data_IF_117189032369
#
_entry.id   IF_117189032369
#
_cell.length_a   1.000
_cell.length_b   1.000
_cell.length_c   1.000
_cell.angle_alpha   90.00
_cell.angle_beta   90.00
_cell.angle_gamma   90.00
#
_symmetry.space_group_name_H-M   'P 1'
#
loop_
_entity.id
_entity.type
_entity.pdbx_description
1 polymer ?
#
# COMPACT_ATOMS: atom_id res chain seq x y z
N UNK A 1 5.59 8.53 -19.08
CA UNK A 1 6.01 8.36 -18.67
C UNK A 1 5.68 7.46 -17.89
N UNK A 2 6.41 5.51 -17.66
CA UNK A 2 5.67 4.77 -17.26
C UNK A 2 5.87 5.05 -15.80
N UNK A 3 5.25 4.51 -14.79
CA UNK A 3 5.48 4.63 -13.41
C UNK A 3 6.17 3.34 -13.21
N UNK A 4 6.90 3.19 -12.03
CA UNK A 4 8.11 2.09 -11.96
C UNK A 4 6.92 1.01 -11.27
N UNK A 5 7.20 -0.18 -11.51
CA UNK A 5 5.84 -1.08 -11.77
C UNK A 5 6.19 -1.84 -10.13
N UNK A 6 5.56 -1.59 -9.18
CA UNK A 6 5.62 -2.56 -7.83
C UNK A 6 5.44 -1.57 -6.49
N UNK A 7 5.27 -2.25 -5.50
CA UNK A 7 4.83 -1.62 -4.05
C UNK A 7 5.50 -0.84 -3.50
N UNK A 8 7.04 -0.81 -3.66
CA UNK A 8 8.13 -0.11 -2.96
C UNK A 8 8.32 0.74 -3.86
N UNK A 9 7.55 0.73 -5.03
CA UNK A 9 8.02 2.20 -5.71
C UNK A 9 7.11 2.85 -5.52
N UNK A 10 5.29 2.52 -5.52
CA UNK A 10 4.07 3.16 -5.08
C UNK A 10 4.52 4.16 -3.87
N UNK A 11 5.16 3.28 -2.50
CA UNK A 11 5.35 3.91 -1.19
C UNK A 11 6.34 4.97 -1.49
N UNK A 12 7.43 4.52 -2.36
CA UNK A 12 8.41 5.92 -2.58
C UNK A 12 8.10 7.49 -3.21
N UNK A 13 7.28 6.73 -4.13
CA UNK A 13 6.40 8.23 -5.10
C UNK A 13 5.83 9.35 -4.02
N UNK A 14 4.75 8.50 -2.93
CA UNK A 14 3.91 8.48 -2.14
C UNK A 14 4.84 9.42 -0.97
N UNK A 15 6.02 9.18 -0.25
CA UNK A 15 6.57 9.92 0.17
C UNK A 15 7.22 11.31 -0.46
N UNK A 16 8.00 10.91 -1.67
CA UNK A 16 8.36 12.05 -2.17
C UNK A 16 7.78 13.32 -2.96
N UNK A 17 5.96 12.74 -3.13
CA UNK A 17 5.19 14.14 -3.20
C UNK A 17 3.78 14.47 -2.95
N UNK A 18 4.06 13.74 -1.57
CA UNK A 18 2.52 13.94 -0.17
C UNK A 18 2.41 15.26 -0.15
N UNK A 19 3.28 16.75 0.05
CA UNK A 19 2.91 17.77 0.29
C UNK A 19 2.27 18.58 -1.25
N UNK A 20 2.52 17.77 -2.23
CA UNK A 20 2.18 18.53 -3.62
C UNK A 20 1.32 17.52 -4.27
N UNK A 21 1.11 16.35 -4.68
CA UNK A 21 0.99 15.47 -5.13
C UNK A 21 -0.42 16.01 -5.76
N UNK A 22 -0.42 15.88 -7.83
CA UNK A 22 -1.59 15.99 -8.15
C UNK A 22 -2.81 14.89 -7.69
N UNK A 23 -3.91 15.18 -7.39
CA UNK A 23 -5.32 14.23 -7.00
C UNK A 23 -5.13 13.29 -7.86
N UNK A 24 -5.16 13.26 -9.20
CA UNK A 24 -5.54 12.03 -9.90
C UNK A 24 -3.95 11.06 -9.87
N UNK A 25 -2.93 11.69 -9.53
CA UNK A 25 -1.81 10.69 -9.78
C UNK A 25 -1.83 10.01 -8.04
N UNK A 26 -2.62 10.77 -7.37
CA UNK A 26 -2.57 10.22 -5.54
C UNK A 26 -4.22 8.87 -5.53
N UNK A 27 -4.63 9.63 -6.75
CA UNK A 27 -6.05 8.27 -6.65
C UNK A 27 -5.50 6.83 -7.38
N UNK A 28 -4.76 7.40 -8.17
CA UNK A 28 -4.14 5.89 -8.69
C UNK A 28 -3.17 5.17 -8.12
N UNK A 29 -2.53 6.05 -7.38
CA UNK A 29 -1.61 5.13 -6.32
C UNK A 29 -2.39 4.66 -5.06
N UNK A 30 -3.12 5.36 -4.98
CA UNK A 30 -4.31 4.96 -3.67
C UNK A 30 -4.76 3.26 -4.53
N UNK A 31 -5.45 3.78 -5.13
CA UNK A 31 -6.06 2.56 -6.11
C UNK A 31 -4.59 0.74 -6.69
N UNK A 32 -3.39 1.00 -6.32
CA UNK A 32 -2.88 0.41 -6.47
C UNK A 32 -2.67 -0.12 -5.04
N UNK A 33 -2.58 0.51 -4.03
CA UNK A 33 -1.78 -0.01 -2.82
C UNK A 33 -3.27 -0.66 -2.32
N UNK A 34 -4.21 -0.14 -2.10
CA UNK A 34 -5.80 -0.79 -1.90
C UNK A 34 -5.53 -2.36 -2.86
N UNK A 35 -5.44 -2.21 -3.75
CA UNK A 35 -5.57 -3.72 -4.42
C UNK A 35 -4.63 -4.61 -4.38
N UNK A 36 -3.35 -4.22 -3.81
CA UNK A 36 -2.29 -5.20 -3.39
C UNK A 36 -2.60 -5.31 -1.91
N UNK A 37 -3.50 -4.45 -0.72
CA UNK A 37 -3.52 -4.87 0.57
C UNK A 37 -4.55 -6.21 0.66
N UNK A 38 -5.67 -5.70 -0.36
CA UNK A 38 -6.49 -6.62 -0.48
C UNK A 38 -6.37 -8.13 -0.93
N UNK A 39 -5.68 -8.11 -2.00
CA UNK A 39 -4.61 -9.38 -2.32
C UNK A 39 -3.56 -9.76 -1.31
N UNK A 40 -2.59 -9.28 -0.47
CA UNK A 40 -2.08 -9.78 0.45
C UNK A 40 -3.30 -10.49 1.60
N UNK A 41 -3.75 -9.41 2.07
CA UNK A 41 -4.91 -10.25 3.18
C UNK A 41 -5.94 -11.13 2.37
N UNK A 42 -6.20 -11.23 1.64
CA UNK A 42 -6.84 -12.80 0.89
C UNK A 42 -5.48 -13.96 0.68
N UNK A 43 -4.74 -13.89 0.69
CA UNK A 43 -3.70 -14.46 0.95
C UNK A 43 -3.08 -15.08 1.73
N UNK A 44 -2.88 -13.85 2.91
CA UNK A 44 -2.54 -14.21 4.68
C UNK A 44 -3.96 -15.25 4.99
N UNK A 45 -5.20 -14.82 4.45
CA UNK A 45 -6.27 -15.65 4.85
C UNK A 45 -6.37 -16.92 5.00
N UNK A 46 -5.52 -17.35 3.08
CA UNK A 46 -5.33 -18.68 2.91
C UNK A 46 -4.42 -19.27 2.93
N UNK A 47 -3.30 -19.21 4.15
CA UNK A 47 -2.41 -19.46 4.63
C UNK A 47 -2.92 -20.89 5.92
N UNK A 48 -2.57 -21.89 5.53
CA UNK A 48 -2.51 -23.45 6.57
C UNK A 48 -2.28 -23.24 8.14
N UNK A 49 -3.28 -22.79 9.02
CA UNK A 49 -3.00 -22.84 10.02
C UNK A 49 -2.39 -21.43 10.79
N UNK A 50 -1.83 -21.45 12.05
CA UNK A 50 -1.19 -20.51 12.81
C UNK A 50 -0.09 -19.78 12.64
N UNK A 51 1.02 -21.06 12.35
CA UNK A 51 2.29 -21.26 12.25
C UNK A 51 2.60 -20.47 10.57
N UNK A 52 2.33 -20.87 9.41
CA UNK A 52 2.31 -20.32 8.34
C UNK A 52 1.85 -18.70 8.20
N UNK A 53 0.72 -18.08 8.95
CA UNK A 53 0.19 -16.93 9.39
C UNK A 53 1.38 -16.18 9.79
N UNK A 54 1.80 -16.31 11.24
CA UNK A 54 2.76 -15.84 12.01
C UNK A 54 4.15 -16.13 11.13
N UNK A 55 4.47 -16.78 10.12
CA UNK A 55 5.62 -16.41 9.13
C UNK A 55 5.22 -15.53 8.04
N UNK A 56 3.99 -15.46 7.37
CA UNK A 56 3.69 -14.55 6.66
C UNK A 56 4.08 -13.32 7.11
N UNK A 57 3.36 -13.22 8.28
CA UNK A 57 3.25 -11.78 8.84
C UNK A 57 4.96 -11.49 9.70
N UNK A 58 5.91 -12.08 9.55
CA UNK A 58 7.03 -11.54 9.92
C UNK A 58 7.87 -11.60 8.65
N UNK A 59 7.22 -12.09 7.13
CA UNK A 59 8.12 -11.20 6.29
C UNK A 59 7.28 -10.34 5.79
N UNK A 60 5.88 -9.77 5.51
CA UNK A 60 5.12 -8.91 5.10
C UNK A 60 5.08 -8.21 5.67
N UNK A 61 5.05 -8.08 7.18
CA UNK A 61 4.40 -7.09 8.24
C UNK A 61 4.83 -5.34 7.70
N UNK A 62 6.34 -5.63 7.90
CA UNK A 62 6.44 -4.03 7.54
C UNK A 62 6.16 -3.39 6.17
N UNK A 63 5.88 -4.13 5.06
CA UNK A 63 5.39 -3.83 4.07
C UNK A 63 4.06 -3.97 4.04
N UNK A 64 3.37 -4.24 4.70
CA UNK A 64 1.44 -4.45 4.99
C UNK A 64 1.61 -2.97 6.01
N UNK A 65 2.54 -2.99 7.28
CA UNK A 65 2.21 -1.51 7.88
C UNK A 65 2.33 -0.16 7.06
N UNK A 66 3.44 -0.22 6.18
CA UNK A 66 3.49 0.90 5.38
C UNK A 66 2.82 0.86 4.10
N UNK A 67 1.92 0.43 3.53
CA UNK A 67 1.43 0.18 2.68
C UNK A 67 -0.40 0.93 3.53
N UNK A 68 -0.77 0.26 4.30
CA UNK A 68 -1.71 0.86 5.47
C UNK A 68 -1.49 2.23 5.40
N UNK A 69 -0.57 2.47 6.43
CA UNK A 69 0.10 4.39 6.70
C UNK A 69 -0.45 4.72 5.00
N UNK A 70 0.33 4.55 4.17
CA UNK A 70 0.55 5.29 3.01
C UNK A 70 -1.50 5.43 2.22
N UNK A 71 -1.67 4.48 2.47
CA UNK A 71 -3.24 4.58 2.35
C UNK A 71 -4.00 5.41 2.89
N UNK A 72 -3.64 5.21 4.16
CA UNK A 72 -4.61 6.28 4.95
C UNK A 72 -4.04 7.90 4.92
N UNK A 73 -2.71 8.38 4.69
CA UNK A 73 -2.06 9.62 4.01
C UNK A 73 -2.83 9.64 3.10
N UNK A 74 -2.73 9.21 2.06
CA UNK A 74 -3.70 9.97 0.48
C UNK A 74 -4.61 9.91 0.99
N UNK A 75 -5.70 9.21 1.67
CA UNK A 75 -7.18 9.39 1.91
C UNK A 75 -7.15 10.62 2.31
N UNK A 76 -6.57 11.03 3.69
CA UNK A 76 -6.49 12.01 4.42
C UNK A 76 -6.36 13.33 3.57
N UNK A 77 -4.91 12.99 2.75
CA UNK A 77 -4.72 14.46 1.28
C UNK A 77 -5.54 14.19 0.83
N UNK A 78 -6.54 13.60 0.23
CA UNK A 78 -7.43 13.68 -0.95
C UNK A 78 -8.71 14.11 -0.43
N UNK A 79 -8.93 14.50 0.55
CA UNK A 79 -9.91 14.64 1.85
C UNK A 79 -10.41 16.15 2.09
N UNK A 80 -8.93 16.62 2.18
CA UNK A 80 -8.51 18.05 2.28
C UNK A 80 -8.21 19.15 1.77
N UNK A 81 -8.98 18.29 0.32
CA UNK A 81 -9.10 19.20 -0.99
C UNK A 81 -10.14 19.45 -1.58
#
# INVERSE_FOLDING_TARGET
MAQPQGISADLAWWRAHRDGADPEAARRVLARLTAWKVQHDEDRARQAGPFFKMVWDGIFGDDDGAVTEAIAEIETALADR
#
